data_IF_798485237156
#
_entry.id   IF_798485237156
#
_cell.length_a   1.000
_cell.length_b   1.000
_cell.length_c   1.000
_cell.angle_alpha   90.00
_cell.angle_beta   90.00
_cell.angle_gamma   90.00
#
_symmetry.space_group_name_H-M   'P 1'
#
loop_
_entity.id
_entity.type
_entity.pdbx_description
1 polymer ?
#
# COMPACT_ATOMS: atom_id res chain seq x y z
N UNK A 1 -1.10 9.11 21.48
CA UNK A 1 -1.85 9.64 19.87
C UNK A 1 -2.19 8.45 20.05
N UNK A 2 -3.70 8.58 19.36
CA UNK A 2 -4.85 7.70 19.02
C UNK A 2 -3.84 6.75 17.83
N UNK A 3 -3.85 5.03 18.37
CA UNK A 3 -3.62 4.15 17.41
C UNK A 3 -4.34 4.26 16.13
N UNK A 4 -3.85 3.81 15.17
CA UNK A 4 -5.08 4.02 14.04
C UNK A 4 -5.58 2.94 14.05
N UNK A 5 -6.60 2.27 13.43
CA UNK A 5 -6.91 0.84 13.18
C UNK A 5 -6.39 0.60 11.46
N UNK A 6 -6.66 -0.52 11.55
CA UNK A 6 -5.91 -1.18 10.07
C UNK A 6 -6.59 -2.29 10.21
N UNK A 7 -7.63 -2.49 8.52
CA UNK A 7 -7.98 -3.74 8.33
C UNK A 7 -6.92 -4.35 7.50
N UNK A 8 -6.72 -5.50 7.89
CA UNK A 8 -5.58 -6.52 7.50
C UNK A 8 -6.72 -7.35 6.90
N UNK A 9 -6.51 -7.54 5.48
CA UNK A 9 -6.91 -8.84 4.79
C UNK A 9 -5.95 -10.08 4.42
N UNK A 10 -6.69 -11.08 4.95
CA UNK A 10 -5.89 -12.25 5.23
C UNK A 10 -5.48 -13.31 3.97
N UNK A 11 -5.96 -11.97 2.46
CA UNK A 11 -5.21 -12.74 1.33
C UNK A 11 -6.13 -13.95 1.22
N UNK A 12 -5.38 -15.33 0.21
CA UNK A 12 -5.34 -15.88 -0.06
C UNK A 12 -5.26 -17.30 1.30
N UNK A 13 -6.32 -17.80 1.34
CA UNK A 13 -6.41 -19.01 3.17
C UNK A 13 -5.58 -20.31 2.83
N UNK A 14 -5.32 -20.49 1.80
CA UNK A 14 -4.31 -21.82 1.21
C UNK A 14 -2.97 -21.14 1.43
N UNK A 15 -2.58 -19.91 0.99
CA UNK A 15 -1.65 -19.11 1.12
C UNK A 15 -0.76 -18.79 2.20
N UNK A 16 0.61 -18.32 2.57
CA UNK A 16 1.30 -17.87 3.67
C UNK A 16 0.26 -16.98 4.81
N UNK A 17 -0.22 -16.22 4.15
CA UNK A 17 -0.71 -15.04 4.36
C UNK A 17 -1.67 -14.95 5.83
N UNK A 18 -2.43 -16.35 6.38
CA UNK A 18 -2.72 -16.51 8.15
C UNK A 18 -1.66 -16.53 8.64
N UNK A 19 -0.25 -17.15 8.16
CA UNK A 19 0.54 -17.66 8.98
C UNK A 19 1.37 -15.84 8.81
N UNK A 20 1.90 -15.18 8.41
CA UNK A 20 2.22 -14.47 8.71
C UNK A 20 1.39 -13.06 9.18
N UNK A 21 0.61 -13.35 9.45
CA UNK A 21 -0.66 -12.28 10.43
C UNK A 21 -0.42 -12.98 11.63
N UNK A 22 -0.46 -14.39 12.39
CA UNK A 22 -0.48 -14.33 13.43
C UNK A 22 1.09 -14.46 14.24
N UNK A 23 2.25 -14.67 13.13
CA UNK A 23 3.68 -14.04 13.57
C UNK A 23 3.70 -12.54 13.79
N UNK A 24 3.16 -11.40 13.12
CA UNK A 24 3.52 -10.42 12.66
C UNK A 24 2.35 -9.84 14.11
N UNK A 25 1.38 -10.25 14.19
CA UNK A 25 0.61 -9.38 15.44
C UNK A 25 1.11 -10.19 16.83
N UNK A 26 2.16 -11.26 16.80
CA UNK A 26 2.38 -11.42 17.77
C UNK A 26 3.75 -10.85 18.71
N UNK A 27 3.98 -9.46 17.48
CA UNK A 27 5.05 -8.53 18.13
C UNK A 27 4.20 -7.42 18.72
N UNK A 28 4.66 -7.19 19.95
CA UNK A 28 4.16 -6.26 20.50
C UNK A 28 4.32 -4.94 20.15
N UNK A 29 5.30 -4.69 19.49
CA UNK A 29 5.46 -3.19 18.47
C UNK A 29 4.06 -3.23 17.55
N UNK A 30 3.75 -4.00 16.84
CA UNK A 30 2.44 -4.25 15.91
C UNK A 30 1.48 -3.61 16.72
N UNK A 31 1.12 -3.87 17.73
CA UNK A 31 -0.39 -3.74 18.89
C UNK A 31 0.28 -2.54 19.52
N UNK A 32 1.54 -2.05 19.61
CA UNK A 32 1.84 -0.66 20.49
C UNK A 32 1.62 0.36 19.58
N UNK A 33 1.53 0.06 17.90
CA UNK A 33 1.25 1.23 16.62
C UNK A 33 0.13 1.59 16.51
N UNK A 34 -0.54 0.05 16.02
CA UNK A 34 -1.78 0.38 15.69
C UNK A 34 -3.07 -0.77 16.23
N UNK A 35 -4.07 -0.47 16.03
CA UNK A 35 -5.33 -1.65 16.28
C UNK A 35 -5.66 -2.44 14.76
N UNK A 36 -5.06 -3.81 14.84
CA UNK A 36 -4.75 -4.46 13.54
C UNK A 36 -6.63 -5.42 13.94
N UNK A 37 -7.28 -5.23 12.86
CA UNK A 37 -8.63 -5.73 12.81
C UNK A 37 -8.39 -6.58 11.60
N UNK A 38 -8.23 -8.17 11.74
CA UNK A 38 -8.06 -8.62 10.52
C UNK A 38 -9.39 -9.22 9.97
N UNK A 39 -9.53 -8.82 8.55
CA UNK A 39 -10.47 -9.66 7.68
C UNK A 39 -10.14 -10.48 7.28
N UNK A 40 -10.81 -11.79 7.84
CA UNK A 40 -10.16 -13.11 7.18
C UNK A 40 -11.55 -14.20 7.61
N UNK A 41 -10.88 -15.33 7.98
CA UNK A 41 -11.16 -16.39 8.57
C UNK A 41 -10.68 -16.75 10.25
N UNK A 42 -11.28 -17.03 11.03
CA UNK A 42 -11.00 -16.95 12.08
C UNK A 42 -9.97 -18.15 12.94
N UNK A 43 -11.44 -19.83 12.21
CA UNK A 43 -10.54 -20.86 12.26
C UNK A 43 -9.16 -21.21 11.37
N UNK A 44 -9.28 -20.48 10.24
CA UNK A 44 -7.89 -20.89 9.31
C UNK A 44 -6.69 -19.91 10.03
N UNK A 45 -7.05 -19.13 10.99
CA UNK A 45 -6.06 -18.18 11.80
C UNK A 45 -5.64 -19.03 12.92
N UNK A 46 -6.68 -19.88 13.55
CA UNK A 46 -6.18 -20.82 14.79
C UNK A 46 -5.40 -21.67 14.18
N UNK A 47 -5.81 -22.36 12.49
CA UNK A 47 -5.08 -23.31 12.14
C UNK A 47 -3.63 -22.65 12.11
N UNK A 48 -3.48 -21.54 11.61
CA UNK A 48 -1.82 -21.18 11.43
C UNK A 48 -1.33 -20.81 12.49
N UNK A 49 -1.90 -20.50 13.45
CA UNK A 49 -1.67 -20.13 14.70
C UNK A 49 -0.91 -21.18 15.77
N UNK A 50 -1.38 -22.72 15.38
CA UNK A 50 -1.18 -23.90 15.63
C UNK A 50 0.30 -24.26 14.84
N UNK A 51 0.71 -23.91 13.77
CA UNK A 51 1.62 -24.00 12.97
C UNK A 51 2.65 -23.34 12.91
N UNK A 52 2.72 -21.79 13.28
CA UNK A 52 3.67 -20.89 14.01
C UNK A 52 3.98 -21.23 15.49
N UNK A 53 3.61 -22.15 15.79
CA UNK A 53 3.41 -21.76 17.53
C UNK A 53 2.84 -20.46 18.04
N UNK A 54 2.23 -20.10 18.29
CA UNK A 54 1.88 -18.87 18.30
C UNK A 54 0.42 -19.00 19.63
N UNK A 55 0.76 -18.53 20.70
CA UNK A 55 0.07 -18.64 21.92
C UNK A 55 -1.61 -17.58 21.52
N UNK A 56 -1.35 -16.31 21.02
CA UNK A 56 -2.17 -15.93 20.61
C UNK A 56 -3.97 -16.51 20.40
N UNK A 57 -4.70 -16.10 21.49
CA UNK A 57 -6.08 -16.69 21.06
C UNK A 57 -7.08 -15.72 20.03
N UNK A 58 -7.69 -15.79 19.54
CA UNK A 58 -8.33 -15.36 17.82
C UNK A 58 -9.77 -15.36 18.20
N UNK A 59 -10.21 -13.86 18.35
CA UNK A 59 -11.95 -13.58 18.70
C UNK A 59 -12.49 -13.66 16.98
N UNK A 60 -13.34 -14.13 17.30
CA UNK A 60 -14.39 -13.95 16.60
C UNK A 60 -15.22 -12.99 16.00
N UNK A 61 -14.99 -12.04 15.24
CA UNK A 61 -16.12 -10.88 15.62
C UNK A 61 -17.52 -11.37 14.49
N UNK A 62 -18.70 -10.53 14.11
CA UNK A 62 -19.77 -10.75 13.10
C UNK A 62 -19.32 -9.17 12.62
N UNK A 63 -18.96 -8.02 13.72
CA UNK A 63 -18.63 -6.69 13.19
C UNK A 63 -17.92 -6.08 13.55
N UNK A 64 -17.46 -4.81 12.42
CA UNK A 64 -15.74 -4.66 13.18
C UNK A 64 -15.80 -3.62 14.44
N UNK A 65 -17.25 -3.32 14.97
CA UNK A 65 -17.48 -2.32 15.67
C UNK A 65 -17.74 -3.52 17.31
N UNK A 66 -17.22 -4.68 17.13
CA UNK A 66 -17.61 -5.32 18.24
C UNK A 66 -15.88 -5.63 18.81
N UNK A 67 -15.01 -5.17 18.06
CA UNK A 67 -13.70 -5.71 17.95
C UNK A 67 -12.95 -4.82 19.79
N UNK A 68 -12.43 -5.75 20.49
CA UNK A 68 -11.84 -5.35 21.83
C UNK A 68 -9.54 -5.48 21.57
N UNK A 69 -9.62 -4.50 21.12
CA UNK A 69 -8.12 -4.24 20.87
C UNK A 69 -7.19 -4.61 22.31
N UNK A 70 -7.78 -3.95 23.23
CA UNK A 70 -7.60 -4.49 24.59
C UNK A 70 -7.05 -5.64 25.18
N UNK A 71 -7.77 -6.59 24.58
CA UNK A 71 -7.93 -8.01 25.05
C UNK A 71 -6.85 -8.98 25.12
N UNK A 72 -5.82 -8.36 23.92
CA UNK A 72 -4.52 -9.02 23.73
C UNK A 72 -4.66 -10.13 22.77
N UNK A 73 -6.24 -10.66 22.14
CA UNK A 73 -6.68 -11.45 21.26
C UNK A 73 -6.62 -10.96 20.02
N UNK A 74 -5.78 -11.74 18.80
CA UNK A 74 -6.26 -11.54 17.65
C UNK A 74 -7.38 -10.79 16.87
N UNK A 75 -8.21 -9.57 17.10
CA UNK A 75 -9.31 -9.84 16.65
C UNK A 75 -9.63 -9.95 14.95
N UNK A 76 -10.61 -11.14 14.62
CA UNK A 76 -10.91 -11.27 13.18
C UNK A 76 -12.51 -11.08 12.83
N UNK A 77 -12.75 -10.08 11.94
CA UNK A 77 -14.22 -9.56 11.35
C UNK A 77 -13.91 -11.40 10.38
N UNK A 78 -14.98 -12.42 11.32
CA UNK A 78 -14.98 -13.52 10.58
C UNK A 78 -16.12 -14.15 9.38
N UNK A 79 -15.60 -14.26 7.88
CA UNK A 79 -16.60 -14.08 7.04
C UNK A 79 -16.86 -16.07 6.86
N UNK A 80 -16.43 -17.02 7.61
CA UNK A 80 -16.64 -18.26 8.04
C UNK A 80 -16.96 -18.57 6.02
N UNK A 81 -15.97 -18.36 5.36
CA UNK A 81 -16.01 -18.44 3.85
C UNK A 81 -15.18 -19.68 3.62
N UNK A 82 -14.29 -20.60 4.64
CA UNK A 82 -13.19 -20.86 4.23
C UNK A 82 -13.14 -22.25 4.43
N UNK A 83 -13.66 -23.28 3.88
CA UNK A 83 -14.03 -25.11 3.83
C UNK A 83 -12.64 -25.16 4.90
N UNK A 84 -13.47 -25.96 6.00
CA UNK A 84 -12.38 -26.36 7.19
C UNK A 84 -11.02 -27.49 6.64
N UNK A 85 -11.53 -28.23 5.62
CA UNK A 85 -10.64 -29.35 4.69
C UNK A 85 -10.01 -28.37 3.63
N UNK A 86 -10.06 -27.02 3.20
CA UNK A 86 -8.70 -26.80 2.20
C UNK A 86 -7.85 -26.57 2.61
N UNK A 87 -6.87 -27.46 1.78
CA UNK A 87 -5.52 -27.45 1.98
C UNK A 87 -4.65 -26.49 1.94
N UNK A 88 -3.30 -25.75 2.87
CA UNK A 88 -2.27 -25.24 2.27
C UNK A 88 -1.48 -25.54 1.58
N UNK A 89 -0.87 -24.44 0.38
CA UNK A 89 0.13 -24.89 -0.65
C UNK A 89 -0.47 -25.58 -1.76
N UNK A 90 -2.32 -24.99 -2.37
CA UNK A 90 -2.81 -25.64 -3.45
C UNK A 90 -3.41 -23.81 -4.10
N UNK A 91 -3.71 -23.64 -4.96
CA UNK A 91 -4.63 -23.66 -5.84
C UNK A 91 -6.16 -23.69 -5.62
N UNK A 92 -6.90 -22.69 -4.75
CA UNK A 92 -8.16 -23.61 -5.16
C UNK A 92 -9.13 -22.05 -5.45
N UNK A 93 -9.90 -22.31 -6.33
CA UNK A 93 -11.52 -21.61 -6.07
C UNK A 93 -12.17 -21.03 -5.28
N UNK A 94 -12.28 -21.78 -4.11
CA UNK A 94 -12.74 -21.40 -2.95
C UNK A 94 -11.63 -20.70 -1.78
N UNK A 95 -10.76 -20.83 -1.89
CA UNK A 95 -9.55 -19.61 -1.69
C UNK A 95 -9.23 -18.32 -1.85
N UNK A 96 -9.64 -18.61 -4.19
CA UNK A 96 -10.04 -17.46 -4.59
C UNK A 96 -11.21 -16.46 -4.36
N UNK A 97 -12.44 -17.39 -3.89
CA UNK A 97 -13.52 -16.47 -3.19
C UNK A 97 -13.41 -15.72 -1.90
N UNK A 98 -13.02 -16.40 -1.26
CA UNK A 98 -12.89 -16.01 0.21
C UNK A 98 -11.66 -14.92 0.50
N UNK A 99 -10.62 -15.00 -0.41
CA UNK A 99 -9.48 -13.61 -0.75
C UNK A 99 -10.38 -12.18 -1.05
N UNK A 100 -10.85 -12.73 -2.33
CA UNK A 100 -12.08 -11.29 -2.59
C UNK A 100 -13.01 -10.87 -1.69
N UNK A 101 -13.61 -11.88 -0.75
CA UNK A 101 -14.31 -11.35 0.02
C UNK A 101 -13.95 -10.59 0.86
N UNK A 102 -12.46 -11.28 1.77
CA UNK A 102 -11.83 -10.65 2.56
C UNK A 102 -11.30 -8.87 2.05
N UNK A 103 -11.38 -8.70 0.60
CA UNK A 103 -11.15 -7.42 0.37
C UNK A 103 -12.67 -6.54 0.22
N UNK A 104 -13.38 -7.15 -0.59
CA UNK A 104 -15.12 -6.63 -0.56
C UNK A 104 -15.40 -5.98 1.12
N UNK A 105 -15.21 -7.27 1.80
CA UNK A 105 -15.71 -6.50 3.30
C UNK A 105 -14.43 -5.38 4.12
N UNK A 106 -13.31 -5.22 3.72
CA UNK A 106 -12.49 -4.53 4.20
C UNK A 106 -12.43 -3.09 3.57
N UNK A 107 -13.04 -2.89 2.55
CA UNK A 107 -13.52 -2.13 1.83
C UNK A 107 -14.77 -1.29 2.45
N UNK A 108 -15.87 -1.90 2.80
CA UNK A 108 -17.39 -1.87 3.37
C UNK A 108 -16.27 -1.20 4.74
N UNK A 109 -15.51 -1.75 5.55
CA UNK A 109 -15.22 -1.30 7.42
C UNK A 109 -14.40 -0.18 6.40
N UNK A 110 -13.74 0.30 5.61
CA UNK A 110 -12.75 1.18 5.60
C UNK A 110 -13.84 2.89 5.21
N UNK A 111 -14.67 2.32 4.33
CA UNK A 111 -16.04 3.48 3.80
C UNK A 111 -16.86 3.95 5.39
N UNK A 112 -16.91 2.89 6.02
CA UNK A 112 -17.95 3.13 7.08
C UNK A 112 -17.27 3.82 8.07
N UNK A 113 -15.51 4.17 8.01
CA UNK A 113 -14.86 4.82 8.91
C UNK A 113 -14.53 4.08 10.32
N UNK A 114 -14.58 2.96 10.08
CA UNK A 114 -14.36 1.98 10.96
C UNK A 114 -12.98 1.94 11.08
N UNK A 115 -12.23 1.98 10.37
CA UNK A 115 -10.50 1.45 9.65
C UNK A 115 -10.12 2.55 8.87
N UNK A 116 -8.61 3.01 9.09
CA UNK A 116 -8.54 4.12 8.53
C UNK A 116 -7.04 3.69 7.48
N UNK A 117 -6.92 2.74 7.57
CA UNK A 117 -5.86 1.84 5.90
C UNK A 117 -6.34 0.34 5.98
N UNK A 118 -5.92 0.19 4.69
CA UNK A 118 -5.95 -1.17 4.42
C UNK A 118 -4.77 -2.08 4.62
N UNK A 119 -4.21 -2.76 5.17
CA UNK A 119 -2.83 -3.70 4.83
C UNK A 119 -3.21 -5.06 4.36
N UNK A 120 -2.92 -5.55 3.33
CA UNK A 120 -2.88 -6.82 2.37
C UNK A 120 -1.68 -7.98 2.53
N UNK A 121 -2.38 -8.80 3.06
CA UNK A 121 -2.14 -10.30 2.57
C UNK A 121 -2.15 -10.46 1.55
N UNK A 122 -0.93 -11.61 0.50
CA UNK A 122 -0.89 -11.77 -0.40
C UNK A 122 -2.10 -12.88 -1.05
N UNK A 123 -2.48 -12.19 -1.94
CA UNK A 123 -3.21 -13.48 -3.04
C UNK A 123 -3.25 -14.06 -3.95
N UNK A 124 -3.89 -15.30 -4.32
CA UNK A 124 -3.62 -16.02 -5.86
C UNK A 124 -4.29 -15.02 -6.93
N UNK A 125 -3.48 -14.51 -7.68
CA UNK A 125 -4.51 -14.49 -8.96
C UNK A 125 -4.73 -15.51 -9.70
N UNK A 126 -4.15 -16.59 -9.62
CA UNK A 126 -4.92 -17.48 -10.30
C UNK A 126 -6.25 -18.31 -9.89
N UNK A 127 -5.86 -18.20 -8.16
CA UNK A 127 -7.25 -19.01 -7.56
C UNK A 127 -8.29 -17.64 -7.96
N UNK A 128 -7.82 -16.37 -7.79
CA UNK A 128 -9.25 -15.54 -7.86
C UNK A 128 -9.68 -15.43 -9.27
N UNK A 129 -9.29 -16.11 -10.35
CA UNK A 129 -9.35 -16.20 -11.64
C UNK A 129 -10.48 -17.48 -11.52
N UNK A 130 -10.20 -18.08 -11.04
CA UNK A 130 -10.69 -19.52 -10.92
C UNK A 130 -11.97 -19.48 -10.14
N UNK A 131 -11.96 -18.16 -9.12
CA UNK A 131 -13.05 -18.17 -8.58
C UNK A 131 -14.20 -17.17 -9.73
N UNK A 132 -14.10 -16.91 -10.56
CA UNK A 132 -14.90 -16.05 -11.70
C UNK A 132 -14.31 -14.71 -11.44
N UNK A 133 -12.97 -14.14 -10.25
CA UNK A 133 -12.79 -12.74 -10.42
C UNK A 133 -11.99 -12.51 -11.54
N UNK A 134 -12.34 -11.38 -12.64
CA UNK A 134 -10.71 -11.21 -13.42
C UNK A 134 -10.21 -10.18 -13.35
N UNK A 135 -9.29 -10.23 -11.64
CA UNK A 135 -8.96 -8.62 -11.84
C UNK A 135 -7.20 -9.08 -12.07
N UNK A 136 -6.41 -8.38 -12.58
CA UNK A 136 -5.02 -8.22 -12.34
C UNK A 136 -4.02 -8.14 -10.72
N UNK A 137 -4.90 -7.66 -10.00
CA UNK A 137 -4.53 -7.74 -8.98
C UNK A 137 -5.27 -7.11 -7.93
N UNK A 138 -4.54 -6.57 -6.22
CA UNK A 138 -5.27 -6.13 -5.41
C UNK A 138 -5.41 -4.65 -6.05
N UNK A 139 -4.65 -3.76 -6.62
CA UNK A 139 -4.81 -2.37 -7.07
C UNK A 139 -6.06 -2.29 -7.62
N UNK A 140 -6.59 -2.98 -8.60
CA UNK A 140 -7.63 -2.70 -9.69
C UNK A 140 -9.13 -3.19 -9.56
N UNK A 141 -8.90 -4.59 -8.20
CA UNK A 141 -9.76 -4.72 -7.72
C UNK A 141 -10.37 -3.52 -6.43
N UNK A 142 -9.31 -2.89 -5.76
CA UNK A 142 -10.11 -1.97 -4.53
C UNK A 142 -10.17 -0.81 -5.27
N UNK A 143 -9.52 -0.57 -6.41
CA UNK A 143 -9.83 0.72 -7.25
C UNK A 143 -11.28 0.09 -7.78
N UNK A 144 -11.90 -0.77 -7.97
CA UNK A 144 -12.83 -1.00 -8.74
C UNK A 144 -14.06 -0.82 -7.16
N UNK A 145 -13.80 -1.56 -6.69
CA UNK A 145 -14.68 -1.57 -5.28
C UNK A 145 -14.71 -0.25 -4.67
N UNK A 146 -14.23 0.43 -4.91
CA UNK A 146 -13.90 2.07 -3.93
C UNK A 146 -14.70 3.11 -5.25
N UNK A 147 -15.04 2.32 -6.70
CA UNK A 147 -15.17 4.01 -7.37
C UNK A 147 -13.60 4.52 -7.97
N UNK A 148 -12.81 4.28 -7.98
CA UNK A 148 -11.72 5.52 -7.54
C UNK A 148 -10.81 5.09 -9.03
N UNK A 149 -11.25 5.78 -10.19
CA UNK A 149 -10.86 5.76 -11.43
C UNK A 149 -9.16 5.85 -11.77
N UNK A 150 -8.59 6.47 -10.98
CA UNK A 150 -7.23 6.36 -10.77
C UNK A 150 -6.33 6.40 -9.47
N UNK A 151 -5.10 5.55 -9.35
CA UNK A 151 -4.26 5.82 -8.45
C UNK A 151 -3.07 5.69 -8.47
N UNK A 152 -2.14 6.16 -7.75
CA UNK A 152 -0.75 6.08 -8.03
C UNK A 152 0.11 5.08 -7.26
N UNK A 153 1.58 4.99 -7.92
CA UNK A 153 1.90 3.95 -6.28
C UNK A 153 2.64 5.47 -6.04
N UNK A 154 3.06 4.60 -4.21
CA UNK A 154 3.70 5.31 -3.69
C UNK A 154 4.74 4.10 -3.26
N UNK A 155 6.19 4.85 -3.03
CA UNK A 155 7.06 3.69 -2.62
C UNK A 155 7.67 4.84 -1.22
N UNK A 156 7.19 4.15 0.16
CA UNK A 156 8.16 4.80 1.65
C UNK A 156 9.10 4.28 2.26
N UNK A 157 10.26 4.46 2.61
CA UNK A 157 11.16 4.30 3.21
C UNK A 157 10.75 5.35 4.60
N UNK A 158 11.61 4.97 5.83
CA UNK A 158 12.21 5.63 6.39
C UNK A 158 12.57 7.58 6.53
N UNK A 159 13.12 7.70 5.45
CA UNK A 159 13.48 8.91 5.06
C UNK A 159 12.72 9.76 3.67
N UNK A 160 12.50 8.50 2.87
CA UNK A 160 11.85 9.49 1.48
C UNK A 160 10.62 8.92 1.09
N UNK A 161 9.60 9.87 0.69
CA UNK A 161 8.51 9.27 -0.09
C UNK A 161 8.16 9.51 -1.13
N UNK A 162 8.19 8.33 -2.33
CA UNK A 162 8.14 8.54 -3.85
C UNK A 162 7.28 7.99 -4.48
N UNK A 163 6.45 9.04 -5.16
CA UNK A 163 4.81 9.04 -6.13
C UNK A 163 5.48 8.62 -7.17
N UNK A 164 4.80 8.15 -7.78
CA UNK A 164 5.20 7.74 -9.61
C UNK A 164 4.35 8.37 -10.57
N UNK A 165 4.65 8.60 -11.83
CA UNK A 165 3.94 9.38 -12.83
C UNK A 165 3.40 8.32 -13.26
N UNK A 166 4.74 7.28 -13.52
CA UNK A 166 4.38 5.92 -14.69
C UNK A 166 5.13 5.02 -13.80
N UNK A 167 4.67 3.94 -14.18
CA UNK A 167 5.24 2.30 -13.44
C UNK A 167 5.43 1.47 -14.34
N UNK A 168 4.77 0.54 -14.63
CA UNK A 168 5.27 -0.63 -15.34
C UNK A 168 5.15 -0.16 -16.62
N UNK A 169 5.70 0.22 -17.58
CA UNK A 169 5.73 0.30 -18.84
C UNK A 169 7.11 0.87 -19.62
N UNK A 170 7.53 0.41 -21.01
CA UNK A 170 8.90 0.79 -21.57
C UNK A 170 9.29 2.47 -21.38
N UNK A 171 10.43 1.94 -21.54
CA UNK A 171 10.57 3.63 -20.99
C UNK A 171 10.29 4.89 -21.99
N UNK A 172 10.55 4.34 -22.95
CA UNK A 172 10.07 5.65 -24.29
C UNK A 172 8.66 5.87 -24.08
N UNK A 173 7.77 4.78 -24.09
CA UNK A 173 6.43 5.00 -23.61
C UNK A 173 5.72 5.51 -22.51
N UNK A 174 6.83 5.28 -21.37
CA UNK A 174 6.61 5.98 -20.10
C UNK A 174 6.90 7.85 -20.17
N UNK A 175 7.77 8.49 -21.77
CA UNK A 175 8.29 9.61 -21.30
C UNK A 175 7.33 10.21 -22.28
N UNK A 176 6.54 8.96 -23.65
CA UNK A 176 5.59 9.74 -24.08
C UNK A 176 4.11 10.11 -23.56
N UNK A 177 3.76 9.30 -22.44
CA UNK A 177 2.50 9.13 -21.61
C UNK A 177 2.32 10.06 -20.83
N UNK A 178 3.49 10.39 -20.44
CA UNK A 178 3.95 11.82 -19.59
C UNK A 178 3.35 13.32 -20.27
N UNK A 179 1.78 13.70 -19.64
CA UNK A 179 1.22 14.54 -19.67
C UNK A 179 0.81 15.77 -18.83
N UNK A 180 0.90 17.15 -18.74
CA UNK A 180 0.77 17.89 -17.73
C UNK A 180 -0.26 17.31 -16.82
N UNK A 181 -1.80 17.13 -16.81
CA UNK A 181 -2.82 16.87 -16.38
C UNK A 181 -2.42 15.25 -15.93
N UNK A 182 -1.66 14.57 -16.22
CA UNK A 182 -0.85 12.91 -15.36
C UNK A 182 -0.13 13.49 -14.09
N UNK A 183 0.40 14.65 -14.24
CA UNK A 183 1.73 15.35 -13.45
C UNK A 183 1.14 15.54 -12.37
N UNK A 184 -0.04 16.65 -12.49
CA UNK A 184 -0.88 17.27 -11.99
C UNK A 184 -2.18 16.48 -11.13
N UNK A 185 -2.37 15.61 -11.73
CA UNK A 185 -3.31 14.69 -10.77
C UNK A 185 -2.34 13.41 -10.06
N UNK A 186 -1.15 13.38 -10.09
CA UNK A 186 -0.32 12.70 -9.40
C UNK A 186 0.33 13.25 -8.16
N UNK A 187 0.92 14.33 -8.55
CA UNK A 187 0.84 15.32 -7.02
C UNK A 187 -0.33 15.41 -6.27
N UNK A 188 -1.49 15.78 -6.51
CA UNK A 188 -2.65 15.91 -5.85
C UNK A 188 -2.93 14.86 -5.15
N UNK A 189 -2.87 13.63 -5.74
CA UNK A 189 -3.31 12.47 -5.38
C UNK A 189 -2.07 12.36 -4.00
N UNK A 190 -0.55 12.28 -4.36
CA UNK A 190 0.22 12.63 -2.84
C UNK A 190 0.50 13.64 -1.76
N UNK A 191 -0.42 14.89 -2.47
CA UNK A 191 -0.36 15.92 -1.39
C UNK A 191 -1.38 15.64 -0.88
N UNK A 192 -2.65 15.22 -1.16
CA UNK A 192 -4.45 14.51 -0.26
C UNK A 192 -3.56 13.62 0.75
N UNK A 193 -2.65 12.32 0.67
CA UNK A 193 -2.97 11.69 1.17
C UNK A 193 -1.56 12.14 2.61
N UNK A 194 -0.64 13.11 2.29
CA UNK A 194 0.13 13.98 3.16
C UNK A 194 -0.48 14.89 4.20
N UNK A 195 -1.50 15.46 3.75
CA UNK A 195 -2.14 16.09 4.28
C UNK A 195 -3.16 15.62 5.39
N UNK A 196 -3.84 14.15 4.97
CA UNK A 196 -4.19 13.58 5.69
C UNK A 196 -3.75 12.69 6.91
N UNK A 197 -2.43 12.71 6.40
CA UNK A 197 -1.40 12.21 7.27
C UNK A 197 -0.74 13.05 8.55
N UNK A 198 -1.40 14.33 8.38
CA UNK A 198 -1.31 15.53 9.25
C UNK A 198 0.20 16.24 8.68
N UNK A 199 0.40 16.07 7.89
CA UNK A 199 1.37 16.98 7.47
C UNK A 199 0.78 18.13 6.27
N UNK A 200 0.06 19.80 7.12
CA UNK A 200 -0.76 20.48 6.60
C UNK A 200 -0.36 21.18 5.34
N UNK A 201 1.48 21.52 5.22
CA UNK A 201 1.81 22.00 3.85
C UNK A 201 3.23 20.94 3.34
N UNK A 202 2.72 19.93 2.75
CA UNK A 202 3.89 19.40 2.42
C UNK A 202 4.55 20.13 1.26
N UNK A 203 6.25 19.82 1.53
CA UNK A 203 6.86 20.15 0.40
C UNK A 203 7.41 18.83 -0.42
N UNK A 204 6.60 19.42 -2.05
CA UNK A 204 6.63 17.91 -3.10
C UNK A 204 7.87 18.64 -3.88
N UNK A 205 8.50 18.13 -3.82
CA UNK A 205 10.08 17.85 -5.55
C UNK A 205 9.30 17.18 -6.55
N UNK A 206 9.27 17.73 -7.44
CA UNK A 206 8.94 17.04 -8.90
C UNK A 206 10.44 16.73 -9.84
N UNK A 207 10.76 15.31 -10.24
CA UNK A 207 11.76 15.58 -11.21
C UNK A 207 11.87 15.78 -12.54
N UNK A 208 12.57 16.55 -13.35
CA UNK A 208 12.78 16.37 -14.81
C UNK A 208 13.16 14.80 -15.02
N UNK A 209 12.37 15.01 -16.66
CA UNK A 209 12.75 13.38 -17.30
C UNK A 209 14.31 13.50 -17.81
N UNK A 210 14.94 14.55 -18.21
CA UNK A 210 16.36 14.75 -18.48
C UNK A 210 16.87 14.79 -17.43
N UNK A 211 17.99 14.55 -17.87
CA UNK A 211 19.45 15.15 -17.03
C UNK A 211 19.74 17.23 -16.61
N UNK A 212 20.11 16.85 -15.71
CA UNK A 212 19.74 18.28 -15.27
C UNK A 212 18.82 19.47 -15.60
N UNK A 213 17.34 19.18 -15.36
CA UNK A 213 15.80 19.39 -16.09
C UNK A 213 16.06 20.17 -17.47
N UNK A 214 17.22 19.50 -18.34
CA UNK A 214 17.22 19.59 -19.68
C UNK A 214 18.39 20.77 -19.61
N UNK A 215 18.73 21.23 -18.62
CA UNK A 215 19.86 21.68 -18.79
C UNK A 215 19.25 23.41 -19.61
N UNK A 216 18.27 24.06 -19.57
CA UNK A 216 18.15 25.36 -20.22
C UNK A 216 17.58 24.44 -21.88
N UNK A 217 17.32 23.78 -21.65
CA UNK A 217 16.86 23.24 -23.44
C UNK A 217 18.15 22.76 -24.22
N UNK A 218 19.32 22.42 -23.72
CA UNK A 218 20.78 21.71 -24.08
C UNK A 218 20.37 19.92 -24.16
N UNK A 219 19.57 19.64 -23.19
CA UNK A 219 18.93 18.01 -23.21
C UNK A 219 17.94 18.05 -23.27
N UNK A 220 17.43 16.84 -23.83
CA UNK A 220 16.34 16.83 -24.56
C UNK A 220 15.31 17.52 -25.67
N UNK A 221 13.89 17.60 -25.20
CA UNK A 221 13.35 18.89 -26.48
C UNK A 221 12.47 18.98 -26.15
N UNK A 222 12.47 19.85 -24.91
CA UNK A 222 11.83 20.77 -24.30
C UNK A 222 10.23 20.04 -23.22
N UNK A 223 10.75 18.82 -23.13
CA UNK A 223 9.74 17.83 -22.49
C UNK A 223 9.49 18.35 -21.21
N UNK A 224 10.05 19.18 -20.20
CA UNK A 224 9.92 19.54 -19.25
C UNK A 224 8.92 20.66 -18.83
N UNK A 225 9.50 21.57 -20.03
CA UNK A 225 7.91 22.65 -20.20
C UNK A 225 6.62 22.35 -20.86
N UNK A 226 6.97 21.55 -21.82
CA UNK A 226 6.18 20.91 -22.52
C UNK A 226 4.78 20.11 -21.34
N UNK A 227 5.63 18.97 -20.15
CA UNK A 227 4.99 18.21 -19.90
C UNK A 227 5.10 18.54 -18.09
N UNK A 228 5.56 19.13 -17.87
CA UNK A 228 5.92 19.15 -16.27
C UNK A 228 5.61 20.66 -15.60
N UNK A 229 6.52 21.61 -16.37
CA UNK A 229 6.00 22.94 -15.79
C UNK A 229 4.50 23.59 -15.74
N UNK A 230 3.76 22.94 -16.64
CA UNK A 230 2.73 23.23 -16.58
C UNK A 230 1.99 22.65 -15.32
N UNK A 231 2.37 21.83 -14.94
CA UNK A 231 1.41 21.01 -13.81
C UNK A 231 1.40 21.22 -12.23
N UNK A 232 2.93 22.01 -12.33
CA UNK A 232 3.83 22.58 -11.33
C UNK A 232 2.63 23.62 -11.08
N UNK A 233 3.01 24.63 -11.93
CA UNK A 233 2.59 25.94 -12.19
C UNK A 233 0.94 25.77 -11.61
N UNK A 234 0.14 24.58 -11.77
CA UNK A 234 -1.09 24.67 -11.78
C UNK A 234 -1.40 23.97 -10.16
N UNK A 235 -0.43 23.57 -9.56
CA UNK A 235 -0.72 23.28 -8.45
C UNK A 235 -0.08 24.49 -7.25
N UNK A 236 0.80 24.92 -7.91
CA UNK A 236 1.12 26.55 -6.97
C UNK A 236 -0.11 27.52 -7.05
N UNK A 237 -0.51 27.15 -8.27
CA UNK A 237 -1.72 28.36 -7.98
C UNK A 237 -2.56 27.93 -7.09
N UNK A 238 -2.87 26.49 -6.78
CA UNK A 238 -3.38 26.19 -5.00
C UNK A 238 -3.12 26.41 -4.16
N UNK A 239 -1.65 26.86 -4.33
CA UNK A 239 -1.36 27.23 -2.61
C UNK A 239 -0.19 26.03 -2.04
N UNK A 240 -0.27 25.25 -3.08
CA UNK A 240 0.79 24.08 -2.84
C UNK A 240 2.05 24.57 -2.75
N UNK A 241 3.02 24.26 -2.00
CA UNK A 241 4.97 24.32 -1.92
C UNK A 241 5.48 22.96 -2.90
N UNK A 242 5.09 22.98 -4.09
CA UNK A 242 5.32 21.94 -5.08
C UNK A 242 6.93 23.06 -5.97
N UNK A 243 8.24 22.01 -5.74
CA UNK A 243 9.25 22.51 -6.34
C UNK A 243 9.71 22.18 -7.57
N UNK A 244 9.99 22.50 -8.66
CA UNK A 244 10.73 21.49 -9.46
C UNK A 244 10.32 22.44 -11.53
N UNK A 245 9.97 21.68 -12.27
CA UNK A 245 11.13 20.28 -12.28
C UNK A 245 12.37 20.41 -11.87
N UNK A 246 12.97 19.16 -10.93
CA UNK A 246 14.38 19.26 -10.39
C UNK A 246 15.31 18.45 -11.54
N UNK A 247 16.64 18.40 -11.11
CA UNK A 247 17.44 17.39 -11.22
C UNK A 247 17.53 16.07 -10.59
N UNK A 248 16.98 14.74 -11.18
CA UNK A 248 16.30 14.15 -10.41
C UNK A 248 17.70 13.74 -9.15
N UNK A 249 19.35 13.69 -9.61
CA UNK A 249 20.11 13.21 -8.97
C UNK A 249 20.14 14.40 -7.63
N UNK A 250 19.56 15.43 -7.75
CA UNK A 250 19.72 16.47 -6.91
C UNK A 250 19.13 16.83 -5.68
N UNK A 251 17.74 16.14 -6.48
CA UNK A 251 16.39 16.17 -5.91
C UNK A 251 16.20 14.89 -4.59
N UNK A 252 16.93 13.67 -5.08
CA UNK A 252 16.70 12.72 -4.39
C UNK A 252 17.97 12.68 -3.06
N UNK A 253 19.11 13.27 -3.39
CA UNK A 253 19.72 13.92 -2.44
C UNK A 253 19.37 15.06 -1.14
N UNK A 254 18.53 15.44 -2.03
CA UNK A 254 17.96 16.63 -0.83
C UNK A 254 16.60 16.05 0.04
N UNK A 255 16.33 15.15 -0.51
CA UNK A 255 14.89 14.51 -0.02
C UNK A 255 15.60 13.52 0.80
N UNK A 256 16.59 12.90 0.91
CA UNK A 256 16.96 12.27 1.54
C UNK A 256 17.86 12.53 3.02
N UNK A 257 17.63 14.11 2.60
CA UNK A 257 18.21 15.13 4.06
C UNK A 257 17.22 15.98 4.72
N UNK A 258 15.57 15.47 4.33
CA UNK A 258 14.49 15.47 4.68
C UNK A 258 13.65 17.39 4.43
N UNK A 259 14.69 17.70 3.11
CA UNK A 259 14.50 18.64 2.48
C UNK A 259 13.45 18.59 1.69
N UNK A 260 12.39 17.79 1.71
CA UNK A 260 10.75 17.47 1.24
C UNK A 260 10.03 16.39 2.09
N UNK A 261 8.67 16.34 1.59
CA UNK A 261 8.37 15.42 2.24
C UNK A 261 7.51 14.17 1.34
N UNK A 262 7.93 14.66 -0.05
CA UNK A 262 7.65 13.73 -1.21
C UNK A 262 8.18 14.15 -2.51
N UNK A 263 8.79 12.93 -3.04
CA UNK A 263 9.66 13.45 -4.46
C UNK A 263 8.44 12.86 -5.38
N UNK A 264 8.07 13.22 -6.39
CA UNK A 264 6.89 12.96 -7.51
C UNK A 264 8.34 12.05 -8.89
N UNK A 265 8.23 10.82 -8.86
CA UNK A 265 9.62 10.54 -9.80
C UNK A 265 8.32 9.92 -11.31
N UNK A 266 9.02 10.21 -12.64
CA UNK A 266 8.29 10.25 -13.72
C UNK A 266 8.35 9.48 -14.31
N UNK A 267 9.20 8.32 -13.58
CA UNK A 267 9.32 7.15 -14.56
C UNK A 267 9.69 5.78 -13.41
N UNK A 268 9.37 4.56 -13.37
CA UNK A 268 9.69 3.34 -12.77
C UNK A 268 10.92 3.58 -11.77
N UNK A 269 11.90 3.51 -12.92
CA UNK A 269 13.36 3.41 -12.33
C UNK A 269 13.89 4.61 -12.11
N UNK A 270 13.31 5.92 -11.95
CA UNK A 270 13.71 7.10 -11.35
C UNK A 270 13.43 7.06 -10.39
N UNK A 271 12.50 6.86 -9.73
CA UNK A 271 12.01 6.65 -7.92
C UNK A 271 12.40 5.31 -7.46
N UNK A 272 12.38 3.87 -8.03
CA UNK A 272 12.64 2.87 -7.21
C UNK A 272 14.19 3.02 -7.47
N UNK A 273 15.17 3.04 -7.95
CA UNK A 273 16.51 3.14 -8.04
C UNK A 273 17.08 3.63 -6.64
N UNK A 274 16.57 4.94 -6.04
CA UNK A 274 16.78 5.59 -4.99
C UNK A 274 16.88 5.22 -3.91
N UNK A 275 15.21 4.68 -4.17
CA UNK A 275 14.51 3.91 -2.74
C UNK A 275 15.36 2.38 -2.22
N UNK A 276 15.83 1.84 -3.51
CA UNK A 276 16.12 0.43 -2.68
C UNK A 276 17.67 0.88 -2.89
N UNK A 277 18.24 1.65 -3.12
CA UNK A 277 19.49 1.87 -2.60
C UNK A 277 19.65 2.67 -0.87
N UNK A 278 18.72 3.15 -0.59
CA UNK A 278 18.67 3.58 0.88
C UNK A 278 17.81 3.10 1.55
N UNK A 279 16.94 1.94 1.39
CA UNK A 279 16.37 1.14 1.84
C UNK A 279 16.17 -0.91 1.53
N UNK A 280 16.85 -1.17 1.41
CA UNK A 280 16.26 -2.76 0.51
C UNK A 280 15.54 -3.97 1.57
N UNK A 281 15.19 -3.33 3.01
CA UNK A 281 14.32 -4.36 3.00
C UNK A 281 12.60 -4.10 3.53
N UNK A 282 12.49 -2.56 2.77
CA UNK A 282 11.50 -1.67 2.97
C UNK A 282 10.22 -1.51 2.02
N UNK A 283 10.53 -2.11 1.00
CA UNK A 283 10.10 -1.79 -0.33
C UNK A 283 8.17 -1.80 -0.50
N UNK A 284 7.62 -1.56 0.33
CA UNK A 284 6.32 -1.79 0.59
C UNK A 284 5.68 -0.67 -0.39
N UNK A 285 4.71 -1.67 -1.19
CA UNK A 285 3.96 -0.55 -2.18
C UNK A 285 2.30 -0.29 -1.46
N UNK A 286 2.66 1.21 -1.81
CA UNK A 286 1.49 2.07 -1.27
C UNK A 286 0.93 2.61 -2.34
N UNK A 287 -0.73 1.73 -2.27
CA UNK A 287 -1.46 2.70 -3.28
C UNK A 287 -2.17 3.53 -3.04
N UNK A 288 -2.14 4.87 -3.75
CA UNK A 288 -2.48 5.99 -3.09
C UNK A 288 -3.62 6.60 -4.12
N UNK A 289 -4.71 7.36 -3.66
CA UNK A 289 -5.96 7.68 -4.55
C UNK A 289 -6.99 6.76 -3.75
N UNK A 290 -7.06 5.76 -3.20
CA UNK A 290 -8.28 5.22 -2.31
C UNK A 290 -8.81 5.90 -1.11
N UNK A 291 -9.89 5.55 -1.22
CA UNK A 291 -10.46 6.37 -0.03
C UNK A 291 -9.68 6.35 1.25
N UNK A 292 -8.92 5.29 1.63
CA UNK A 292 -7.69 5.26 2.59
C UNK A 292 -6.88 4.62 2.01
N UNK A 293 -5.03 4.88 2.59
CA UNK A 293 -3.95 4.18 2.27
C UNK A 293 -4.14 2.59 2.02
N UNK A 294 -4.08 2.03 1.22
CA UNK A 294 -3.50 0.53 0.82
C UNK A 294 -1.59 0.44 0.86
N UNK A 295 -1.81 -0.52 1.84
CA UNK A 295 -0.42 -1.09 1.81
C UNK A 295 -0.20 -2.63 1.77
N UNK A 296 0.70 -3.12 1.12
CA UNK A 296 1.06 -4.94 0.42
C UNK A 296 2.20 -5.03 1.12
N UNK A 297 2.55 -6.30 1.28
CA UNK A 297 3.65 -6.92 1.23
C UNK A 297 4.28 -7.19 -0.03
N UNK A 298 5.61 -7.05 -0.30
CA UNK A 298 6.34 -7.31 -1.32
C UNK A 298 6.14 -8.72 -1.99
N UNK A 299 5.96 -10.20 -1.36
CA UNK A 299 5.99 -11.22 -1.92
C UNK A 299 4.43 -11.95 -2.32
N UNK A 300 4.66 -13.19 -2.96
CA UNK A 300 2.91 -13.78 -3.49
C UNK A 300 3.16 -14.65 -1.76
N UNK A 301 2.32 -14.89 -2.78
CA UNK A 301 1.01 -16.51 -1.58
C UNK A 301 2.06 -17.79 -1.33
N UNK A 302 3.58 -17.93 -1.79
CA UNK A 302 4.13 -18.71 -1.49
C UNK A 302 3.77 -19.78 -1.19
N UNK A 303 3.17 -20.78 -1.63
CA UNK A 303 2.70 -22.13 -1.93
C UNK A 303 3.24 -23.36 -1.20
N UNK A 304 4.66 -22.80 -1.79
CA UNK A 304 5.80 -23.79 -1.56
C UNK A 304 6.35 -24.09 -0.66
N UNK A 305 5.60 -23.02 0.49
CA UNK A 305 6.01 -22.79 1.84
C UNK A 305 4.46 -23.10 2.92
N UNK A 306 3.52 -22.65 2.38
CA UNK A 306 2.74 -22.60 3.15
C UNK A 306 2.33 -23.77 4.13
N UNK A 307 1.85 -23.32 4.92
CA UNK A 307 1.52 -24.59 6.37
C UNK A 307 2.87 -24.96 6.74
N UNK A 308 3.96 -24.79 6.52
CA UNK A 308 5.31 -24.96 6.84
C UNK A 308 5.54 -23.98 8.41
N UNK A 309 4.93 -23.00 8.60
CA UNK A 309 5.78 -21.81 9.53
C UNK A 309 6.41 -21.43 9.44
N UNK A 310 7.42 -21.78 8.19
CA UNK A 310 8.80 -20.71 8.02
C UNK A 310 8.50 -19.56 6.67
N UNK A 311 7.55 -18.68 6.47
CA UNK A 311 7.68 -17.66 6.23
C UNK A 311 8.29 -16.69 6.97
N UNK A 312 8.26 -15.82 6.66
CA UNK A 312 8.82 -14.69 6.88
C UNK A 312 7.86 -13.35 6.77
N UNK A 313 7.42 -12.40 8.55
CA UNK A 313 6.47 -11.66 8.56
C UNK A 313 7.03 -10.48 8.46
N UNK A 314 8.47 -10.29 8.51
CA UNK A 314 8.94 -8.38 8.32
C UNK A 314 8.16 -7.91 6.99
N UNK A 315 8.18 -8.13 6.37
CA UNK A 315 7.56 -7.68 5.25
C UNK A 315 5.96 -6.86 5.58
N UNK A 316 4.95 -7.85 6.47
CA UNK A 316 3.67 -7.41 6.77
C UNK A 316 3.92 -6.80 8.12
N UNK A 317 5.13 -6.64 8.85
CA UNK A 317 5.64 -5.59 10.02
C UNK A 317 5.65 -4.45 9.32
N UNK A 318 6.65 -4.04 8.04
CA UNK A 318 6.78 -3.06 7.22
C UNK A 318 5.74 -2.31 7.06
N UNK A 319 4.43 -2.98 6.09
CA UNK A 319 3.59 -2.74 5.45
C UNK A 319 2.45 -2.06 6.53
N UNK A 320 2.52 -2.65 7.38
CA UNK A 320 1.57 -1.96 9.03
C UNK A 320 2.10 -0.87 9.72
N UNK A 321 3.82 -0.76 9.65
CA UNK A 321 4.30 0.87 9.81
C UNK A 321 4.04 1.49 9.00
N UNK A 322 4.29 1.46 8.08
CA UNK A 322 3.94 2.92 6.51
C UNK A 322 2.67 2.79 6.74
N UNK A 323 1.88 2.12 6.71
CA UNK A 323 0.24 2.19 7.03
C UNK A 323 -0.03 2.98 8.46
N UNK A 324 0.45 3.05 9.51
CA UNK A 324 0.76 3.94 10.85
C UNK A 324 0.70 5.00 10.17
N UNK A 325 1.57 5.31 9.60
CA UNK A 325 2.82 6.67 9.34
C UNK A 325 1.99 7.16 8.53
N UNK A 326 1.32 6.70 7.53
CA UNK A 326 0.21 7.48 6.44
C UNK A 326 -1.06 7.24 6.94
N UNK A 327 -1.79 6.99 7.81
CA UNK A 327 -2.85 6.52 8.45
C UNK A 327 -3.17 8.67 8.61
N UNK A 328 -4.58 8.60 8.39
CA UNK A 328 -5.11 10.14 8.77
C UNK A 328 -5.26 9.89 10.36
N UNK A 329 -4.82 11.41 10.53
CA UNK A 329 -4.64 11.54 12.06
C UNK A 329 -5.87 12.48 12.66
N UNK A 330 -6.72 12.43 11.30
CA UNK A 330 -8.70 12.65 12.14
C UNK A 330 -9.37 12.41 11.26
N UNK A 331 -10.25 11.25 11.53
CA UNK A 331 -11.66 10.64 11.33
C UNK A 331 -12.03 12.27 10.39
N UNK A 332 -12.35 12.38 9.17
CA UNK A 332 -12.99 13.47 8.47
C UNK A 332 -14.44 12.56 9.38
N UNK A 333 -14.85 14.40 9.92
CA UNK A 333 -16.13 13.99 10.31
C UNK A 333 -17.36 13.62 9.15
#
# INVERSE_FOLDING_TARGET
MTRPTLAITMGDPAGIGPEIIMKALGHAEVQATCRPLVVGDAERLRQAGRIVGSDLAVASLSAAGEADFESGAVQCLDLKVVPADLPFGQVSPAAGEAAYRYIEKAVAVVQAGQAQGICTAPLSKEALHAAGHRYPGHTELLAHLTGTPEVSMMLVSPKLRVIHVTTHIGLIDAIAKIEPGLVERVIARGHAVLVKAGIADPKIGVCAINPHAGENGLFGRGEEAEKIAPAIAACQAKGWDVRGPLPADTLFFLAGRGDYDMVVAMYHDQGHGPIKVLGLEAGVNITVGLPVIRTSVDHGTAFDIAGKGIADERSLIEALRQAVDLAPKSIAA
#
